data_IF_936689143964
#
_entry.id   IF_936689143964
#
_cell.length_a   1.000
_cell.length_b   1.000
_cell.length_c   1.000
_cell.angle_alpha   90.00
_cell.angle_beta   90.00
_cell.angle_gamma   90.00
#
_symmetry.space_group_name_H-M   'P 1'
#
loop_
_entity.id
_entity.type
_entity.pdbx_description
1 polymer ?
#
# COMPACT_ATOMS: atom_id res chain seq x y z
N UNK A 1 18.66 49.15 -2.21
CA UNK A 1 17.57 48.91 -0.95
C UNK A 1 17.34 47.60 -1.32
N UNK A 2 18.16 46.63 -1.24
CA UNK A 2 17.45 45.07 -1.03
C UNK A 2 16.52 44.90 -0.56
N UNK A 3 15.13 44.92 -1.67
CA UNK A 3 13.64 44.45 -0.70
C UNK A 3 13.70 43.22 0.37
N UNK A 4 13.55 43.31 1.21
CA UNK A 4 13.68 42.12 2.58
C UNK A 4 12.00 40.74 1.81
N UNK A 5 12.93 39.91 0.34
CA UNK A 5 12.31 38.86 0.43
C UNK A 5 11.79 37.99 1.62
N UNK A 6 10.36 38.43 1.85
CA UNK A 6 10.54 37.35 2.94
C UNK A 6 10.13 35.98 1.93
N UNK A 7 10.82 34.84 2.16
CA UNK A 7 10.83 33.72 1.26
C UNK A 7 10.36 32.35 2.54
N UNK A 8 8.99 31.96 2.88
CA UNK A 8 8.66 30.78 3.35
C UNK A 8 9.18 29.43 2.82
N UNK A 9 10.33 29.24 3.49
CA UNK A 9 11.49 28.33 3.27
C UNK A 9 10.82 26.80 2.92
N UNK A 10 9.38 27.08 4.11
CA UNK A 10 8.65 25.60 4.02
C UNK A 10 7.65 24.88 2.73
N UNK A 11 8.00 26.14 1.94
CA UNK A 11 6.60 25.90 0.75
C UNK A 11 7.68 25.39 0.00
N UNK A 12 8.92 25.37 -0.22
CA UNK A 12 10.17 24.90 -1.12
C UNK A 12 10.48 23.30 -0.89
N UNK A 13 9.79 22.80 0.29
CA UNK A 13 10.20 21.74 0.80
C UNK A 13 9.16 20.53 0.72
N UNK A 14 9.55 19.61 -0.72
CA UNK A 14 8.47 18.47 -0.77
C UNK A 14 7.61 17.90 -0.21
N UNK A 15 7.71 18.01 1.25
CA UNK A 15 7.43 17.42 2.45
C UNK A 15 5.95 18.28 2.75
N UNK A 16 4.86 17.55 3.10
CA UNK A 16 4.44 18.12 3.71
C UNK A 16 4.06 18.78 5.42
N UNK A 17 3.83 19.73 5.23
CA UNK A 17 4.12 20.51 6.59
C UNK A 17 3.24 21.10 7.30
N UNK A 18 2.77 21.18 8.77
CA UNK A 18 1.94 21.71 8.97
C UNK A 18 2.51 22.19 10.74
N UNK A 19 2.12 23.37 11.39
CA UNK A 19 2.16 23.56 13.07
C UNK A 19 0.92 23.70 13.76
N UNK A 20 1.20 23.17 14.79
CA UNK A 20 -0.02 22.69 15.77
C UNK A 20 0.54 23.32 17.26
N UNK A 21 -0.73 24.22 17.63
CA UNK A 21 -0.76 24.67 19.02
C UNK A 21 -0.92 23.25 20.19
N UNK A 22 -0.46 23.74 21.48
CA UNK A 22 -1.06 22.76 22.05
C UNK A 22 -2.57 22.38 22.59
N UNK A 23 -3.06 22.51 21.96
CA UNK A 23 -4.55 22.18 22.07
C UNK A 23 -5.04 21.44 20.38
N UNK A 24 -3.80 21.13 19.84
CA UNK A 24 -4.04 20.28 18.42
C UNK A 24 -4.25 21.11 16.77
N UNK A 25 -4.55 22.38 16.93
CA UNK A 25 -5.35 23.59 16.03
C UNK A 25 -4.19 23.71 14.90
N UNK A 26 -5.02 23.81 14.23
CA UNK A 26 -3.39 24.25 12.99
C UNK A 26 -3.26 25.29 12.98
N UNK A 27 -2.17 26.14 13.08
CA UNK A 27 -1.65 27.47 12.96
C UNK A 27 -0.55 27.66 12.02
N UNK A 28 -0.38 27.04 11.29
CA UNK A 28 0.48 27.23 10.00
C UNK A 28 0.41 25.91 9.37
N UNK A 29 0.42 26.16 8.14
CA UNK A 29 0.50 24.85 7.44
C UNK A 29 1.32 25.74 5.43
N UNK A 30 2.69 24.42 5.10
CA UNK A 30 2.62 25.15 3.97
C UNK A 30 2.28 24.76 2.73
N UNK A 31 2.05 25.19 0.96
CA UNK A 31 1.65 25.34 0.52
C UNK A 31 1.42 23.60 -0.11
N UNK A 32 2.51 22.98 -0.34
CA UNK A 32 2.39 21.17 -0.58
C UNK A 32 1.10 20.59 0.83
N UNK A 33 0.91 20.72 1.95
CA UNK A 33 -0.04 20.44 2.69
C UNK A 33 -1.29 20.82 1.92
N UNK A 34 -1.63 22.17 1.77
CA UNK A 34 -3.07 22.75 1.29
C UNK A 34 -3.60 22.07 0.00
N UNK A 35 -2.32 21.65 -0.95
CA UNK A 35 -2.56 20.67 -2.40
C UNK A 35 -3.14 19.39 -1.93
N UNK A 36 -2.50 19.07 -1.10
CA UNK A 36 -2.61 17.37 -0.71
C UNK A 36 -4.03 17.40 0.14
N UNK A 37 -4.43 18.07 0.68
CA UNK A 37 -5.96 18.53 1.57
C UNK A 37 -6.46 18.69 0.67
N UNK A 38 -6.36 19.77 -0.49
CA UNK A 38 -7.48 19.96 -1.35
C UNK A 38 -7.99 18.51 -2.15
N UNK A 39 -6.57 17.82 -2.63
CA UNK A 39 -7.08 16.74 -3.78
C UNK A 39 -7.90 15.41 -2.67
N UNK A 40 -6.99 15.10 -1.75
CA UNK A 40 -7.92 14.02 -0.43
C UNK A 40 -9.02 14.35 0.11
N UNK A 41 -10.03 15.57 -0.47
CA UNK A 41 -11.17 15.63 0.06
C UNK A 41 -11.28 16.38 1.26
N UNK A 42 -10.06 16.87 2.51
CA UNK A 42 -10.06 17.17 3.88
C UNK A 42 -10.13 19.26 3.33
N UNK A 43 -10.76 19.66 4.11
CA UNK A 43 -10.84 20.90 3.61
C UNK A 43 -9.57 21.77 4.04
N UNK A 44 -9.47 22.57 2.86
CA UNK A 44 -8.15 23.85 3.60
C UNK A 44 -8.47 24.28 4.66
N UNK A 45 -7.15 24.72 5.38
CA UNK A 45 -7.26 25.35 6.32
C UNK A 45 -8.60 26.41 6.80
N UNK A 46 -9.58 26.02 7.40
CA UNK A 46 -10.42 26.70 8.09
C UNK A 46 -9.81 27.14 9.32
N UNK A 47 -10.53 28.34 9.97
CA UNK A 47 -10.33 28.74 11.41
C UNK A 47 -10.44 27.73 12.55
N UNK A 48 -10.19 27.04 13.26
CA UNK A 48 -10.68 26.02 14.40
C UNK A 48 -10.78 24.53 13.71
N UNK A 49 -10.18 24.57 12.29
CA UNK A 49 -9.44 22.87 11.94
C UNK A 49 -8.09 22.38 13.24
N UNK A 50 -8.64 21.13 13.14
CA UNK A 50 -7.62 20.35 14.36
C UNK A 50 -7.34 19.07 13.98
N UNK A 51 -6.22 18.83 14.20
CA UNK A 51 -5.20 17.77 14.11
C UNK A 51 -6.04 16.63 14.91
N UNK A 52 -5.66 16.96 15.96
CA UNK A 52 -5.83 16.38 17.08
C UNK A 52 -7.49 15.13 16.85
N UNK A 53 -8.24 16.39 16.86
CA UNK A 53 -9.52 15.85 16.29
C UNK A 53 -9.42 15.05 15.22
N UNK A 54 -8.85 15.23 13.75
CA UNK A 54 -9.22 14.78 12.54
C UNK A 54 -8.45 13.14 12.80
N UNK A 55 -7.17 13.37 13.81
CA UNK A 55 -6.78 12.08 14.07
C UNK A 55 -8.05 10.84 15.09
N UNK A 56 -8.94 11.68 15.65
CA UNK A 56 -9.21 10.85 16.59
C UNK A 56 -10.58 10.16 15.12
N UNK A 57 -11.36 11.06 14.61
CA UNK A 57 -12.14 10.70 13.78
C UNK A 57 -11.54 9.91 13.08
N UNK A 58 -10.42 9.76 12.23
CA UNK A 58 -9.73 9.17 11.60
C UNK A 58 -9.73 7.21 12.44
N UNK A 59 -9.48 7.88 13.44
CA UNK A 59 -9.60 6.37 13.94
C UNK A 59 -10.94 5.45 13.96
N UNK A 60 -11.89 6.33 14.37
CA UNK A 60 -13.10 5.83 14.00
C UNK A 60 -13.49 5.54 13.04
N UNK A 61 -12.97 5.46 11.95
CA UNK A 61 -13.55 5.35 10.67
C UNK A 61 -12.71 3.96 10.04
N UNK A 62 -11.60 3.58 11.33
CA UNK A 62 -10.87 1.96 11.32
C UNK A 62 -9.66 2.80 10.55
N UNK A 63 -8.64 3.94 10.52
CA UNK A 63 -7.34 4.54 9.95
C UNK A 63 -6.46 3.94 11.43
N UNK A 64 -5.38 3.42 10.58
CA UNK A 64 -3.80 3.25 11.65
C UNK A 64 -3.37 4.25 12.29
N UNK A 65 -4.22 5.49 12.86
CA UNK A 65 -3.08 6.64 13.18
C UNK A 65 -3.20 6.88 14.67
N UNK A 66 -3.73 5.67 15.41
CA UNK A 66 -3.79 5.55 16.69
C UNK A 66 -2.08 6.54 17.35
N UNK A 67 -1.20 5.39 17.18
CA UNK A 67 0.32 5.53 17.43
C UNK A 67 0.62 7.09 17.16
N UNK A 68 0.29 7.92 16.03
CA UNK A 68 0.92 9.31 15.57
C UNK A 68 0.06 10.09 16.59
N UNK A 69 -1.26 9.88 16.96
CA UNK A 69 -2.31 10.87 17.47
C UNK A 69 -1.25 10.75 19.20
N UNK A 70 -1.20 9.84 20.08
CA UNK A 70 0.04 9.15 20.84
C UNK A 70 0.93 9.97 21.04
N UNK A 71 1.78 10.17 19.80
CA UNK A 71 3.02 10.54 19.82
C UNK A 71 3.21 12.24 19.81
N UNK A 72 2.06 12.39 18.81
CA UNK A 72 1.80 14.06 19.04
C UNK A 72 1.19 14.66 20.35
N UNK A 73 0.20 13.76 21.12
CA UNK A 73 0.62 14.09 22.31
C UNK A 73 1.37 14.19 23.35
N UNK A 74 2.15 13.26 23.26
CA UNK A 74 3.71 13.40 23.98
C UNK A 74 4.56 14.20 24.15
N UNK A 75 4.64 15.20 22.70
CA UNK A 75 5.63 15.67 22.02
C UNK A 75 5.17 16.99 22.39
N UNK A 76 3.49 16.87 22.53
CA UNK A 76 2.97 18.18 23.09
C UNK A 76 3.02 18.49 24.52
N UNK A 77 2.84 17.69 25.20
CA UNK A 77 3.08 17.61 26.34
C UNK A 77 4.83 17.53 27.35
N UNK A 78 5.47 17.46 26.11
CA UNK A 78 7.04 17.31 26.61
C UNK A 78 7.71 16.21 27.33
N UNK A 79 6.97 15.29 27.13
CA UNK A 79 7.46 14.12 27.39
C UNK A 79 8.28 13.51 26.04
N UNK A 80 7.85 13.65 24.99
CA UNK A 80 8.84 13.46 23.44
C UNK A 80 9.68 14.67 23.21
N UNK A 81 10.66 14.71 22.97
CA UNK A 81 11.36 15.71 22.00
C UNK A 81 11.30 15.88 20.64
N UNK A 82 10.90 14.40 19.94
CA UNK A 82 10.32 14.41 18.75
C UNK A 82 9.68 13.07 18.86
N UNK A 83 9.04 12.68 17.52
CA UNK A 83 8.19 11.24 17.80
C UNK A 83 8.28 11.06 15.91
N UNK A 84 8.56 9.16 15.55
CA UNK A 84 8.42 9.35 13.99
C UNK A 84 7.63 7.98 13.88
N UNK A 85 6.77 7.88 13.04
CA UNK A 85 6.02 7.11 12.85
C UNK A 85 5.63 6.72 10.97
N UNK A 86 5.74 5.62 10.75
CA UNK A 86 5.44 5.45 9.13
C UNK A 86 3.51 5.01 9.26
N UNK A 87 3.07 5.17 8.19
CA UNK A 87 1.56 5.09 8.21
C UNK A 87 0.67 5.26 6.68
N UNK A 88 0.09 4.21 6.78
CA UNK A 88 -0.74 4.15 5.35
C UNK A 88 -2.11 4.94 5.28
N UNK A 89 -2.28 5.51 4.75
CA UNK A 89 -3.76 6.44 3.93
C UNK A 89 -3.96 5.88 3.25
N UNK A 90 -5.33 5.47 2.98
CA UNK A 90 -6.38 5.24 1.87
C UNK A 90 -6.79 6.95 1.31
N UNK A 91 -6.39 7.17 -0.25
CA UNK A 91 -6.25 8.01 -0.87
C UNK A 91 -6.55 7.49 -2.04
N UNK A 92 -7.89 8.51 -2.44
CA UNK A 92 -8.50 7.91 -4.01
C UNK A 92 -8.43 6.41 -4.52
N UNK A 93 -8.67 5.64 -3.38
CA UNK A 93 -8.52 4.17 -3.73
C UNK A 93 -7.67 2.98 -3.55
N UNK A 94 -6.59 4.16 -3.41
CA UNK A 94 -5.12 3.96 -3.59
C UNK A 94 -4.45 3.79 -2.23
N UNK A 95 -4.08 3.00 -1.50
CA UNK A 95 -2.90 3.24 0.27
C UNK A 95 -1.66 3.86 -0.47
N UNK A 96 -1.34 5.23 0.15
CA UNK A 96 -0.01 5.89 -0.01
C UNK A 96 0.22 5.99 1.50
N UNK A 97 1.78 5.39 1.19
CA UNK A 97 2.44 5.65 2.30
C UNK A 97 3.16 7.09 2.96
N UNK A 98 3.07 7.40 4.17
CA UNK A 98 3.50 8.23 4.82
C UNK A 98 4.72 8.17 5.90
N UNK A 99 5.73 8.96 5.79
CA UNK A 99 6.25 8.87 7.04
C UNK A 99 5.93 10.14 7.84
N UNK A 100 5.90 10.08 8.93
CA UNK A 100 5.55 11.17 9.58
C UNK A 100 6.70 11.83 10.57
N UNK A 101 7.24 13.07 10.63
CA UNK A 101 8.01 13.32 11.46
C UNK A 101 7.27 14.55 12.19
N UNK A 102 7.40 14.41 13.90
CA UNK A 102 7.11 15.34 14.91
C UNK A 102 7.77 15.67 15.91
N UNK A 103 7.81 17.34 15.86
CA UNK A 103 9.19 17.71 16.58
C UNK A 103 8.42 19.00 17.20
N UNK A 104 9.31 19.50 18.61
CA UNK A 104 8.71 20.41 19.38
C UNK A 104 9.31 21.69 18.47
N UNK A 105 8.46 22.96 18.45
CA UNK A 105 8.87 23.80 18.53
C UNK A 105 8.49 24.96 19.12
N UNK A 106 9.24 26.29 19.78
CA UNK A 106 8.07 27.31 20.14
C UNK A 106 8.24 28.35 19.67
N UNK A 107 6.78 28.79 20.02
CA UNK A 107 6.56 30.24 18.94
C UNK A 107 6.07 30.92 19.99
N UNK A 108 6.42 32.12 20.04
CA UNK A 108 6.31 33.14 21.34
C UNK A 108 6.40 32.16 22.69
N UNK A 109 6.88 31.54 23.33
CA UNK A 109 7.05 31.24 24.50
C UNK A 109 5.92 29.82 24.82
N UNK A 110 5.63 29.98 23.26
CA UNK A 110 4.49 28.82 23.69
C UNK A 110 4.82 27.43 23.16
N UNK A 111 4.59 26.16 23.74
CA UNK A 111 4.75 24.69 22.80
C UNK A 111 4.39 24.48 21.92
N UNK A 112 4.42 24.39 20.67
CA UNK A 112 3.90 23.93 19.59
C UNK A 112 4.64 22.50 19.00
N UNK A 113 4.20 21.83 17.97
CA UNK A 113 4.70 20.70 16.98
C UNK A 113 4.50 21.33 15.90
N UNK A 114 5.87 21.02 15.40
CA UNK A 114 5.62 20.94 14.20
C UNK A 114 5.65 19.19 13.41
N UNK A 115 5.07 18.59 12.36
CA UNK A 115 4.16 18.05 11.76
C UNK A 115 5.05 17.68 10.30
N UNK A 116 5.44 17.04 10.17
CA UNK A 116 6.57 16.88 8.56
C UNK A 116 5.61 15.03 8.68
N UNK A 117 5.21 15.46 7.13
CA UNK A 117 4.82 14.22 6.45
C UNK A 117 5.22 14.20 4.79
N UNK A 118 5.97 12.72 4.69
CA UNK A 118 6.84 12.57 3.51
C UNK A 118 6.40 11.32 2.82
N UNK A 119 6.32 11.71 1.66
CA UNK A 119 5.23 10.61 1.15
C UNK A 119 6.58 9.37 0.41
N UNK A 120 6.72 8.13 1.40
CA UNK A 120 7.13 7.08 0.88
C UNK A 120 6.69 5.82 0.30
N UNK A 121 5.63 5.92 -0.46
CA UNK A 121 4.88 4.95 -1.41
C UNK A 121 6.02 3.90 -2.18
N UNK A 122 7.13 4.95 -2.80
CA UNK A 122 8.04 4.53 -3.67
C UNK A 122 8.70 3.65 -2.94
N UNK A 123 9.13 4.01 -1.65
CA UNK A 123 9.73 2.76 -0.62
C UNK A 123 9.03 1.78 -0.26
N UNK A 124 7.70 1.18 -0.72
CA UNK A 124 6.96 0.28 -0.74
C UNK A 124 6.67 -0.69 -1.91
N UNK A 125 8.18 -0.47 -2.64
CA UNK A 125 8.04 -1.41 -4.33
C UNK A 125 9.04 -2.66 -3.78
N UNK A 126 8.88 -3.45 -4.17
CA UNK A 126 10.34 -4.41 -4.50
C UNK A 126 11.01 -4.21 -5.40
N UNK A 127 12.16 -4.13 -4.75
CA UNK A 127 13.24 -3.42 -5.66
C UNK A 127 13.55 -3.86 -6.72
N UNK A 128 13.11 -5.70 -6.83
CA UNK A 128 13.93 -6.19 -8.24
C UNK A 128 12.69 -6.21 -9.55
N UNK A 129 11.37 -6.10 -8.96
CA UNK A 129 10.09 -6.35 -9.69
C UNK A 129 9.77 -4.59 -9.81
N UNK A 130 9.63 -4.02 -9.01
CA UNK A 130 8.99 -2.70 -9.13
C UNK A 130 7.41 -2.90 -8.42
N UNK A 131 6.85 -4.22 -8.67
CA UNK A 131 5.93 -4.21 -7.95
C UNK A 131 5.65 -3.34 -6.63
N UNK A 132 4.55 -2.86 -6.23
CA UNK A 132 4.24 -2.90 -4.72
C UNK A 132 4.95 -4.47 -3.94
N UNK A 133 5.06 -3.88 -2.31
CA UNK A 133 5.71 -4.86 -1.70
C UNK A 133 4.35 -5.47 -0.81
N UNK A 134 4.81 -6.82 0.09
CA UNK A 134 3.82 -7.35 1.05
C UNK A 134 3.54 -6.26 2.05
N UNK A 135 4.18 -5.44 2.20
CA UNK A 135 3.13 -4.41 3.24
C UNK A 135 2.16 -3.26 2.30
N UNK A 136 2.35 -2.96 1.30
CA UNK A 136 1.55 -2.59 0.70
C UNK A 136 0.28 -3.84 0.38
N UNK A 137 0.49 -5.34 -0.19
CA UNK A 137 -0.14 -6.25 -0.28
C UNK A 137 -1.32 -5.97 1.28
N UNK A 138 -0.46 -6.49 2.48
CA UNK A 138 -1.42 -5.98 3.68
C UNK A 138 -2.02 -5.51 4.10
N UNK A 139 -1.54 -4.44 3.43
CA UNK A 139 -2.83 -3.16 3.98
C UNK A 139 -3.73 -2.68 2.85
N UNK A 140 -3.75 -3.09 1.53
CA UNK A 140 -4.57 -3.21 0.60
C UNK A 140 -5.94 -4.23 0.91
N UNK A 141 -4.65 -5.42 1.38
CA UNK A 141 -6.64 -6.29 1.59
C UNK A 141 -7.26 -5.79 2.74
N UNK A 142 -6.20 -5.55 4.12
CA UNK A 142 -6.95 -4.98 5.33
C UNK A 142 -8.20 -4.06 5.05
N UNK A 143 -7.62 -2.89 4.00
CA UNK A 143 -8.82 -2.11 3.34
C UNK A 143 -9.97 -2.87 2.85
N UNK A 144 -9.56 -3.24 1.59
CA UNK A 144 -10.68 -4.18 0.98
C UNK A 144 -11.82 -4.65 1.35
N UNK A 145 -11.50 -5.52 2.84
CA UNK A 145 -11.87 -6.63 3.62
C UNK A 145 -13.20 -5.45 4.85
N UNK A 146 -12.15 -4.47 4.91
CA UNK A 146 -13.15 -3.48 5.86
C UNK A 146 -14.37 -2.75 4.90
N UNK A 147 -13.86 -2.25 3.63
CA UNK A 147 -15.14 -1.61 2.99
C UNK A 147 -15.79 -2.51 2.11
N UNK A 148 -15.57 -3.70 2.08
CA UNK A 148 -16.44 -5.17 1.72
C UNK A 148 -17.31 -5.29 3.22
N UNK A 149 -16.93 -5.60 4.39
CA UNK A 149 -17.86 -5.76 5.61
C UNK A 149 -18.84 -4.66 6.08
N UNK A 150 -18.53 -3.21 5.75
CA UNK A 150 -18.95 -1.89 5.59
C UNK A 150 -20.31 -2.31 4.38
N UNK A 151 -19.74 -2.40 3.27
CA UNK A 151 -21.08 -2.15 1.88
C UNK A 151 -21.31 -3.67 1.95
N UNK A 152 -21.35 -4.62 2.75
CA UNK A 152 -21.90 -5.87 2.72
C UNK A 152 -21.52 -6.46 0.89
N UNK A 153 -20.02 -5.87 0.39
CA UNK A 153 -19.84 -6.05 -0.91
C UNK A 153 -18.49 -7.39 -1.11
N UNK A 154 -17.88 -7.56 -1.91
CA UNK A 154 -16.97 -9.16 -2.46
C UNK A 154 -15.61 -7.69 -2.36
N UNK A 155 -15.06 -8.60 -2.40
CA UNK A 155 -13.45 -8.38 -2.42
C UNK A 155 -12.96 -9.68 -2.60
N UNK A 156 -11.61 -10.07 -2.68
CA UNK A 156 -10.90 -11.02 -3.08
C UNK A 156 -8.96 -11.03 -3.39
N UNK A 157 -8.93 -12.35 -2.70
CA UNK A 157 -7.28 -12.27 -3.19
C UNK A 157 -6.81 -13.23 -4.44
N UNK A 158 -5.83 -13.09 -5.14
CA UNK A 158 -5.42 -14.27 -5.90
C UNK A 158 -3.24 -14.32 -5.29
N UNK A 159 -3.49 -15.37 -5.26
CA UNK A 159 -2.14 -15.57 -4.65
C UNK A 159 -0.95 -16.53 -5.94
N UNK A 160 -0.12 -16.30 -6.41
CA UNK A 160 0.78 -17.01 -7.24
C UNK A 160 2.17 -16.85 -6.92
N UNK A 161 2.44 -18.23 -7.15
CA UNK A 161 3.57 -18.95 -6.65
C UNK A 161 4.49 -19.16 -8.25
N UNK A 162 5.60 -18.56 -8.29
CA UNK A 162 6.40 -19.11 -9.45
C UNK A 162 6.82 -20.37 -9.28
N UNK A 163 6.63 -21.66 -9.82
CA UNK A 163 6.94 -22.70 -10.29
C UNK A 163 8.84 -22.80 -10.21
N UNK A 164 9.29 -24.03 -9.57
CA UNK A 164 10.72 -24.42 -9.75
C UNK A 164 11.87 -23.41 -9.89
N UNK A 165 11.35 -22.15 -9.22
CA UNK A 165 12.98 -20.89 -9.29
C UNK A 165 14.37 -21.19 -8.78
N UNK A 166 14.20 -22.34 -7.88
CA UNK A 166 15.54 -22.98 -7.03
C UNK A 166 16.12 -23.70 -8.20
N UNK A 167 14.99 -24.52 -9.12
CA UNK A 167 15.99 -25.45 -9.61
C UNK A 167 16.43 -24.35 -11.41
N UNK A 168 15.58 -23.28 -11.60
CA UNK A 168 15.82 -22.38 -13.00
C UNK A 168 17.56 -21.84 -12.48
N UNK A 169 17.58 -21.18 -10.80
CA UNK A 169 18.97 -20.39 -10.40
C UNK A 169 20.15 -21.71 -10.27
N UNK A 170 20.05 -22.97 -10.01
CA UNK A 170 20.79 -24.08 -9.59
C UNK A 170 21.46 -24.23 -11.44
N UNK A 171 20.44 -23.64 -12.33
CA UNK A 171 20.54 -24.22 -13.69
C UNK A 171 21.75 -23.43 -14.95
N UNK A 172 20.46 -21.82 -14.24
CA UNK A 172 21.39 -20.81 -15.32
C UNK A 172 21.72 -19.56 -14.84
N UNK A 173 21.58 -20.02 -12.93
CA UNK A 173 22.29 -18.88 -12.51
C UNK A 173 21.28 -17.94 -11.84
N UNK A 174 21.49 -16.94 -10.53
CA UNK A 174 20.37 -15.77 -10.04
C UNK A 174 19.90 -15.36 -10.73
N UNK A 175 20.92 -14.32 -11.84
CA UNK A 175 20.79 -13.52 -12.88
C UNK A 175 19.48 -13.83 -14.01
N UNK A 176 18.69 -15.36 -13.98
CA UNK A 176 18.47 -15.95 -15.08
C UNK A 176 16.66 -15.74 -13.81
N UNK A 177 17.13 -15.73 -12.33
CA UNK A 177 16.08 -16.15 -11.78
C UNK A 177 15.47 -14.94 -11.67
N UNK A 178 16.12 -14.03 -11.36
CA UNK A 178 15.82 -12.38 -11.24
C UNK A 178 15.33 -11.75 -13.09
N UNK A 179 15.29 -12.38 -13.70
CA UNK A 179 14.54 -12.03 -15.17
C UNK A 179 13.28 -13.09 -15.18
N UNK A 180 13.23 -14.12 -14.81
CA UNK A 180 11.91 -14.87 -14.75
C UNK A 180 11.05 -14.05 -13.57
N UNK A 181 11.60 -13.51 -12.39
CA UNK A 181 10.79 -12.77 -11.38
C UNK A 181 10.21 -11.33 -12.31
N UNK A 182 11.07 -11.12 -12.95
CA UNK A 182 10.39 -9.56 -13.52
C UNK A 182 9.48 -10.12 -14.91
N UNK A 183 9.94 -10.97 -15.50
CA UNK A 183 8.80 -10.99 -15.79
C UNK A 183 7.49 -11.38 -15.88
N UNK A 184 7.59 -12.38 -15.13
CA UNK A 184 6.58 -13.07 -13.94
C UNK A 184 5.63 -11.38 -13.39
N UNK A 185 6.07 -10.61 -12.86
CA UNK A 185 5.82 -9.48 -12.54
C UNK A 185 4.76 -8.99 -13.64
N UNK A 186 5.51 -8.89 -14.61
CA UNK A 186 5.04 -7.67 -15.51
C UNK A 186 4.28 -8.90 -16.28
N UNK A 187 3.51 -9.99 -16.25
CA UNK A 187 2.94 -10.79 -16.89
C UNK A 187 1.40 -10.49 -15.79
N UNK A 188 1.75 -10.72 -14.20
CA UNK A 188 0.40 -10.68 -13.31
C UNK A 188 0.04 -9.23 -13.31
N UNK A 189 0.89 -8.28 -13.54
CA UNK A 189 0.55 -6.66 -13.81
C UNK A 189 -0.92 -6.57 -14.82
N UNK A 190 -0.14 -7.04 -16.17
CA UNK A 190 -1.07 -7.03 -16.83
C UNK A 190 -2.33 -7.83 -17.34
N UNK A 191 -2.22 -9.26 -16.43
CA UNK A 191 -3.52 -10.15 -15.97
C UNK A 191 -4.79 -9.49 -15.07
N UNK A 192 -3.67 -8.85 -14.40
CA UNK A 192 -4.94 -8.10 -12.72
C UNK A 192 -6.02 -7.35 -13.55
N UNK A 193 -5.29 -6.33 -14.52
CA UNK A 193 -5.65 -4.77 -14.99
C UNK A 193 -5.24 -3.99 -13.77
N UNK A 194 -5.86 -2.73 -14.30
CA UNK A 194 -6.07 -1.68 -13.57
C UNK A 194 -6.47 -1.48 -12.42
N UNK A 195 -7.80 -2.12 -12.12
CA UNK A 195 -8.55 -2.23 -10.99
C UNK A 195 -7.92 -3.20 -9.75
N UNK A 196 -7.01 -3.75 -10.19
CA UNK A 196 -6.40 -4.85 -9.47
C UNK A 196 -4.84 -4.22 -8.75
N UNK A 197 -4.85 -4.41 -7.56
CA UNK A 197 -3.44 -4.08 -7.20
C UNK A 197 -2.11 -5.82 -7.01
N UNK A 198 -1.95 -5.54 -7.86
CA UNK A 198 -0.60 -6.55 -8.01
C UNK A 198 1.00 -6.63 -7.49
N UNK A 199 0.95 -6.98 -6.40
CA UNK A 199 2.54 -7.24 -5.81
C UNK A 199 3.03 -8.41 -5.61
N UNK A 200 4.66 -8.08 -5.17
CA UNK A 200 5.48 -9.16 -4.74
C UNK A 200 5.13 -9.32 -3.05
N UNK A 201 4.80 -10.76 -2.88
CA UNK A 201 4.81 -10.56 -1.23
C UNK A 201 6.10 -10.96 -0.59
N UNK A 202 7.01 -12.15 -1.45
CA UNK A 202 8.41 -12.55 -1.01
C UNK A 202 8.96 -13.26 -2.06
N UNK A 203 9.93 -13.65 -2.14
CA UNK A 203 10.63 -14.67 -3.02
C UNK A 203 9.79 -15.18 -4.19
N UNK A 204 9.36 -16.30 -4.42
CA UNK A 204 8.68 -16.54 -5.58
C UNK A 204 7.35 -15.86 -5.16
N UNK A 205 6.92 -15.97 -3.99
CA UNK A 205 5.11 -15.67 -4.00
C UNK A 205 5.37 -14.15 -4.71
N UNK A 206 3.62 -13.77 -5.28
CA UNK A 206 3.04 -12.78 -5.53
C UNK A 206 1.74 -12.75 -5.12
N UNK A 207 1.11 -11.29 -5.34
CA UNK A 207 -0.16 -11.26 -4.85
C UNK A 207 -1.11 -10.20 -5.58
N UNK A 208 -2.16 -10.72 -5.82
CA UNK A 208 -3.48 -9.58 -6.16
C UNK A 208 -4.19 -9.51 -5.27
N UNK A 209 -4.89 -8.13 -5.07
CA UNK A 209 -5.88 -7.59 -4.29
C UNK A 209 -6.95 -7.54 -5.18
N UNK A 210 -8.20 -7.75 -5.32
CA UNK A 210 -9.45 -7.47 -5.93
C UNK A 210 -9.54 -6.34 -5.97
N UNK A 211 -10.40 -5.59 -6.60
CA UNK A 211 -11.20 -3.99 -6.02
C UNK A 211 -12.43 -4.79 -5.59
N UNK A 212 -13.13 -3.87 -4.27
CA UNK A 212 -14.12 -4.17 -3.96
C UNK A 212 -15.85 -3.61 -4.37
N UNK A 213 -16.77 -4.57 -4.77
CA UNK A 213 -18.00 -4.48 -5.13
C UNK A 213 -17.99 -4.89 -6.26
N UNK A 214 -17.08 -5.70 -7.05
CA UNK A 214 -17.36 -6.46 -8.31
C UNK A 214 -18.63 -7.54 -8.55
N UNK A 215 -19.10 -7.78 -9.28
CA UNK A 215 -19.97 -8.74 -9.50
C UNK A 215 -19.64 -9.75 -10.32
N UNK A 216 -20.49 -10.51 -10.07
CA UNK A 216 -20.17 -12.35 -10.09
C UNK A 216 -19.59 -12.64 -11.98
N UNK A 217 -19.78 -11.62 -12.74
CA UNK A 217 -19.14 -11.67 -14.19
C UNK A 217 -17.68 -11.40 -14.15
N UNK A 218 -17.37 -10.32 -13.20
CA UNK A 218 -15.85 -9.64 -13.17
C UNK A 218 -15.34 -11.14 -12.46
N UNK A 219 -15.52 -11.72 -11.19
CA UNK A 219 -15.21 -12.65 -10.59
C UNK A 219 -14.96 -14.25 -11.87
N UNK A 220 -15.86 -14.01 -12.43
CA UNK A 220 -15.69 -15.48 -13.00
C UNK A 220 -14.57 -15.11 -14.01
N UNK A 221 -14.40 -13.82 -14.71
CA UNK A 221 -13.94 -13.60 -15.94
C UNK A 221 -12.27 -13.60 -15.42
N UNK A 222 -12.00 -12.87 -13.90
CA UNK A 222 -10.69 -12.44 -13.03
C UNK A 222 -10.34 -14.14 -13.43
N UNK A 223 -11.39 -15.57 -12.52
CA UNK A 223 -10.89 -16.46 -12.18
C UNK A 223 -10.58 -17.13 -13.61
N UNK A 224 -11.31 -17.12 -14.62
CA UNK A 224 -11.14 -17.87 -15.80
C UNK A 224 -9.35 -17.60 -16.37
N UNK A 225 -9.45 -16.53 -16.36
CA UNK A 225 -8.31 -15.65 -16.87
C UNK A 225 -7.10 -16.14 -15.95
N UNK A 226 -6.98 -16.52 -14.95
CA UNK A 226 -6.24 -17.08 -13.67
C UNK A 226 -5.89 -18.37 -13.58
N UNK A 227 -6.60 -18.94 -14.04
CA UNK A 227 -6.80 -20.28 -13.89
C UNK A 227 -6.49 -20.74 -15.38
N UNK A 228 -6.18 -20.41 -15.96
CA UNK A 228 -5.10 -20.26 -17.63
C UNK A 228 -3.88 -20.47 -17.05
N UNK A 229 -3.37 -20.37 -15.75
CA UNK A 229 -2.09 -20.00 -15.67
C UNK A 229 -1.57 -18.67 -16.10
N UNK A 230 -0.11 -18.50 -15.41
CA UNK A 230 0.52 -17.50 -15.57
C UNK A 230 1.88 -18.31 -16.12
N UNK A 231 2.09 -17.71 -17.68
CA UNK A 231 3.53 -18.21 -18.29
C UNK A 231 3.72 -16.75 -18.69
N UNK A 232 5.17 -16.97 -18.71
CA UNK A 232 6.11 -16.23 -19.79
C UNK A 232 7.13 -16.03 -20.09
N UNK A 233 7.94 -15.84 -20.94
CA UNK A 233 9.36 -16.53 -21.89
C UNK A 233 9.99 -15.26 -21.62
N UNK A 234 11.63 -15.95 -20.83
CA UNK A 234 12.80 -15.11 -20.93
C UNK A 234 13.79 -15.25 -21.75
N UNK A 235 14.73 -15.04 -21.62
CA UNK A 235 16.01 -15.22 -22.62
C UNK A 235 15.91 -14.75 -23.87
N UNK A 236 16.84 -14.76 -25.34
CA UNK A 236 16.73 -14.85 -26.38
C UNK A 236 15.58 -15.42 -26.92
N UNK A 237 15.60 -14.94 -28.12
CA UNK A 237 14.09 -15.37 -28.84
C UNK A 237 14.40 -16.64 -29.48
N UNK A 238 15.52 -16.81 -29.89
CA UNK A 238 16.07 -18.04 -30.22
C UNK A 238 15.89 -19.42 -29.08
N UNK A 239 16.55 -18.71 -27.99
CA UNK A 239 16.27 -20.25 -27.03
C UNK A 239 15.43 -19.41 -25.89
N UNK A 240 14.29 -19.61 -25.84
CA UNK A 240 13.37 -18.75 -24.83
C UNK A 240 13.28 -19.85 -23.39
N UNK A 241 13.14 -19.48 -22.36
CA UNK A 241 13.11 -20.40 -21.07
C UNK A 241 11.78 -19.73 -20.53
N UNK A 242 11.08 -20.54 -20.60
CA UNK A 242 9.78 -20.66 -20.42
C UNK A 242 9.13 -20.70 -18.88
N UNK A 243 8.71 -19.77 -17.98
CA UNK A 243 8.27 -19.69 -16.67
C UNK A 243 7.12 -19.91 -16.45
N UNK A 244 6.56 -21.06 -15.78
CA UNK A 244 5.08 -20.93 -15.42
C UNK A 244 4.95 -20.76 -13.52
N UNK A 245 3.61 -20.27 -13.54
CA UNK A 245 3.02 -20.02 -12.00
C UNK A 245 2.19 -20.84 -11.33
N UNK A 246 1.71 -21.49 -10.09
CA UNK A 246 0.50 -22.13 -9.35
C UNK A 246 -0.20 -20.88 -9.26
N UNK A 247 -1.92 -20.96 -9.27
CA UNK A 247 -2.07 -19.44 -9.03
C UNK A 247 -3.43 -20.23 -8.00
N UNK A 248 -3.64 -19.49 -6.67
CA UNK A 248 -4.70 -19.91 -5.90
C UNK A 248 -5.79 -18.31 -6.01
N UNK A 249 -6.72 -18.94 -5.32
CA UNK A 249 -8.13 -18.00 -5.59
C UNK A 249 -8.47 -17.65 -4.30
N UNK A 250 -9.24 -16.52 -3.41
CA UNK A 250 -10.24 -16.80 -2.76
C UNK A 250 -10.92 -15.61 -2.73
N UNK A 251 -12.15 -15.66 -2.40
CA UNK A 251 -13.26 -14.37 -2.47
C UNK A 251 -13.71 -14.00 -1.06
N UNK A 252 -14.32 -13.09 -0.69
CA UNK A 252 -14.42 -12.59 0.82
C UNK A 252 -16.48 -12.26 0.08
N UNK A 253 -17.19 -12.42 0.87
CA UNK A 253 -17.09 -14.01 2.01
C UNK A 253 -17.40 -15.23 1.37
N UNK A 254 -17.26 -15.38 0.17
CA UNK A 254 -17.90 -17.00 0.53
C UNK A 254 -16.33 -17.72 0.55
N UNK A 255 -15.22 -17.52 0.51
CA UNK A 255 -14.20 -18.52 0.73
C UNK A 255 -13.71 -18.33 2.50
N UNK A 256 -14.09 -17.15 2.93
CA UNK A 256 -13.49 -17.10 4.22
C UNK A 256 -13.67 -15.40 4.46
N UNK A 257 -13.65 -14.80 6.06
CA UNK A 257 -14.17 -13.50 6.48
C UNK A 257 -13.16 -12.86 6.97
N UNK A 258 -12.18 -13.36 7.30
CA UNK A 258 -10.78 -13.10 7.37
C UNK A 258 -9.80 -13.20 6.87
N UNK A 259 -8.38 -12.39 6.51
CA UNK A 259 -7.80 -12.36 6.02
C UNK A 259 -7.17 -13.58 6.08
N UNK A 260 -6.51 -14.32 7.47
CA UNK A 260 -6.93 -15.97 7.64
C UNK A 260 -6.68 -17.01 6.67
N UNK A 261 -8.55 -16.92 6.45
CA UNK A 261 -9.49 -17.52 5.81
C UNK A 261 -9.25 -17.60 4.35
N UNK A 262 -9.01 -16.26 4.16
CA UNK A 262 -8.74 -16.13 2.83
C UNK A 262 -6.97 -16.67 2.25
N UNK A 263 -6.27 -16.92 3.00
CA UNK A 263 -4.87 -17.12 2.77
C UNK A 263 -5.15 -19.07 2.80
N UNK A 264 -6.17 -19.25 4.05
CA UNK A 264 -6.02 -20.95 4.16
C UNK A 264 -6.98 -21.40 2.76
N UNK A 265 -7.70 -20.75 2.55
CA UNK A 265 -8.82 -20.89 1.28
C UNK A 265 -7.67 -20.70 -0.36
N UNK A 266 -6.57 -20.08 -0.50
CA UNK A 266 -6.19 -19.65 -1.41
C UNK A 266 -5.36 -21.54 -1.40
N UNK A 267 -4.31 -21.60 -0.38
CA UNK A 267 -3.49 -22.34 0.05
C UNK A 267 -4.31 -23.76 -0.38
N UNK A 268 -5.19 -24.05 -0.09
CA UNK A 268 -6.08 -25.25 -1.05
C UNK A 268 -6.56 -25.23 -2.03
N UNK A 269 -6.91 -24.21 -2.34
CA UNK A 269 -7.16 -23.80 -4.33
C UNK A 269 -5.80 -24.17 -5.19
N UNK A 270 -4.58 -23.11 -4.68
CA UNK A 270 -3.76 -23.70 -5.19
C UNK A 270 -2.93 -25.23 -5.14
N UNK A 271 -3.16 -25.85 -4.00
CA UNK A 271 -2.26 -27.42 -4.32
C UNK A 271 -3.23 -27.87 -5.67
N UNK A 272 -4.48 -27.78 -5.52
CA UNK A 272 -5.64 -28.83 -6.34
C UNK A 272 -5.23 -28.28 -7.73
N UNK A 273 -4.57 -26.94 -7.98
CA UNK A 273 -4.24 -26.47 -9.14
C UNK A 273 -2.60 -27.14 -9.49
N UNK A 274 -1.95 -26.97 -8.31
CA UNK A 274 -0.66 -27.87 -8.65
C UNK A 274 -0.35 -29.68 -9.05
N UNK A 275 -2.00 -30.12 -8.31
CA UNK A 275 -2.00 -31.37 -8.51
C UNK A 275 -2.78 -31.54 -10.25
N UNK A 276 -3.68 -30.93 -10.56
CA UNK A 276 -3.79 -31.00 -12.32
C UNK A 276 -3.40 -30.65 -13.51
N UNK A 277 -2.21 -29.77 -12.96
CA UNK A 277 -0.61 -29.54 -13.95
C UNK A 277 0.24 -30.61 -14.23
N UNK A 278 0.14 -31.45 -12.77
CA UNK A 278 0.96 -32.46 -12.81
C UNK A 278 0.77 -33.82 -13.78
N UNK A 279 -0.69 -34.01 -14.44
CA UNK A 279 -1.01 -35.25 -14.98
C UNK A 279 -1.17 -34.61 -16.29
N UNK A 280 -0.88 -33.67 -17.09
CA UNK A 280 -0.49 -33.16 -18.30
C UNK A 280 0.62 -32.90 -19.01
#
# INVERSE_FOLDING_TARGET
MIQNIEIDLADYVVAEIAVVDGAGAVVHCNRKWEETAKTGGLLPKQPGWNYIAECEAAIQRGCDVAEILAGLRAVLQGELPSFVATYACPFNGLYHWFQVLISVVEIKGTRHAILMHVDVSAMQRDALTGLPNRAMFDAQLHLALSLAQETGSRTGIIIVDMNNLKFLNDKHGHHIGDEALKGLALELKNKAGPDCVATRIGGDEFGVVLPVNFDTLFARRVRAHFESGITCSIGPAQHPIFVSASVGFALYPDDGTTSSDLFRSVDKSMYAHKRGASVA
#
